data_IF_766713889058
#
_entry.id   IF_766713889058
#
_cell.length_a   1.000
_cell.length_b   1.000
_cell.length_c   1.000
_cell.angle_alpha   90.00
_cell.angle_beta   90.00
_cell.angle_gamma   90.00
#
_symmetry.space_group_name_H-M   'P 1'
#
loop_
_entity.id
_entity.type
_entity.pdbx_description
1 polymer ?
#
# COMPACT_ATOMS: atom_id res chain seq x y z
N UNK A 1 14.90 -6.70 -16.81
CA UNK A 1 14.19 -7.05 -15.58
C UNK A 1 14.14 -6.05 -15.10
N UNK A 2 13.08 -5.84 -14.23
CA UNK A 2 13.13 -4.79 -12.72
C UNK A 2 14.11 -4.62 -11.91
N UNK A 3 14.85 -3.51 -11.59
CA UNK A 3 16.26 -3.64 -11.05
C UNK A 3 15.78 -4.03 -8.97
N UNK A 4 14.28 -3.64 -8.73
CA UNK A 4 14.09 -3.35 -6.94
C UNK A 4 12.81 -4.04 -7.34
N UNK A 5 11.91 -4.61 -7.16
CA UNK A 5 10.23 -4.92 -6.61
C UNK A 5 10.39 -4.25 -4.85
N UNK A 6 9.09 -3.63 -5.13
CA UNK A 6 8.38 -3.11 -4.12
C UNK A 6 7.09 -3.64 -3.52
N UNK A 7 6.93 -4.33 -2.87
CA UNK A 7 5.53 -4.58 -2.31
C UNK A 7 5.30 -5.00 -0.79
N UNK A 8 4.35 -5.79 -0.34
CA UNK A 8 4.67 -6.01 0.96
C UNK A 8 3.97 -6.82 1.40
N UNK A 9 3.63 -7.58 2.53
CA UNK A 9 3.14 -8.74 3.30
C UNK A 9 4.20 -9.98 3.18
N UNK A 10 5.55 -9.56 2.99
CA UNK A 10 6.68 -10.92 2.52
C UNK A 10 6.49 -11.78 3.14
N UNK A 11 6.69 -13.12 3.23
CA UNK A 11 7.00 -14.29 4.01
C UNK A 11 8.40 -14.24 3.95
N UNK A 12 9.54 -14.81 4.92
CA UNK A 12 11.09 -14.88 5.46
C UNK A 12 10.92 -16.21 4.14
N UNK A 13 10.27 -17.04 3.76
CA UNK A 13 11.04 -18.10 3.03
C UNK A 13 10.88 -17.74 0.98
N UNK A 14 9.75 -16.92 1.07
CA UNK A 14 9.68 -15.40 -0.09
C UNK A 14 10.47 -14.83 -0.74
N UNK A 15 11.07 -14.09 0.42
CA UNK A 15 12.02 -13.15 0.40
C UNK A 15 13.41 -14.20 0.05
N UNK A 16 14.02 -15.05 0.97
CA UNK A 16 15.42 -15.93 0.21
C UNK A 16 14.91 -16.92 -1.22
N UNK A 17 14.12 -16.81 -1.60
CA UNK A 17 13.79 -17.34 -2.63
C UNK A 17 14.18 -16.82 -3.56
N UNK A 18 14.07 -14.89 -3.68
CA UNK A 18 14.29 -14.05 -4.33
C UNK A 18 15.76 -13.61 -4.38
N UNK A 19 16.64 -14.04 -3.58
CA UNK A 19 17.66 -14.03 -3.15
C UNK A 19 18.62 -14.43 -4.62
N UNK A 20 19.32 -13.02 -5.16
CA UNK A 20 20.52 -13.05 -6.04
C UNK A 20 19.70 -12.71 -7.55
N UNK A 21 18.49 -12.86 -7.19
CA UNK A 21 17.39 -12.22 -8.73
C UNK A 21 17.22 -11.31 -8.45
N UNK A 22 16.12 -10.60 -7.40
CA UNK A 22 15.55 -8.83 -7.32
C UNK A 22 16.12 -9.05 -6.25
N UNK A 23 16.37 -7.45 -6.44
CA UNK A 23 16.30 -6.73 -4.84
C UNK A 23 14.81 -6.42 -4.54
N UNK A 24 14.78 -7.25 -3.23
CA UNK A 24 13.30 -7.23 -2.76
C UNK A 24 12.95 -6.17 -1.57
N UNK A 25 11.84 -4.63 -1.78
CA UNK A 25 11.74 -3.70 -1.09
C UNK A 25 10.33 -4.05 -0.10
N UNK A 26 10.08 -4.78 1.26
CA UNK A 26 8.75 -4.97 1.71
C UNK A 26 8.86 -3.27 2.66
N UNK A 27 7.46 -2.62 1.68
CA UNK A 27 7.23 -1.41 2.29
C UNK A 27 5.75 -1.10 3.45
N UNK A 28 5.39 -2.46 3.61
CA UNK A 28 4.03 -2.89 4.39
C UNK A 28 2.95 -2.17 3.82
N UNK A 29 2.03 -3.65 3.69
CA UNK A 29 0.76 -2.64 3.15
C UNK A 29 -0.15 -2.01 3.49
N UNK A 30 -0.42 -1.13 4.09
CA UNK A 30 -0.60 -0.02 5.02
C UNK A 30 -0.19 1.06 4.67
N UNK A 31 1.59 1.30 4.52
CA UNK A 31 2.05 2.19 3.87
C UNK A 31 1.98 2.50 2.69
N UNK A 32 1.87 1.43 1.81
CA UNK A 32 1.74 1.03 0.62
C UNK A 32 0.50 2.05 -0.02
N UNK A 33 -0.76 1.50 0.74
CA UNK A 33 -2.38 1.61 0.45
C UNK A 33 -3.06 3.02 0.72
N UNK A 34 -2.16 3.56 1.55
CA UNK A 34 -3.06 4.46 2.72
C UNK A 34 -3.60 5.30 1.84
N UNK A 35 -2.78 5.94 0.56
CA UNK A 35 -2.96 7.28 -0.15
C UNK A 35 -4.27 6.84 -1.22
N UNK A 36 -4.58 5.28 -1.53
CA UNK A 36 -5.40 4.72 -2.58
C UNK A 36 -6.70 5.40 -2.20
N UNK A 37 -7.56 5.39 -0.73
CA UNK A 37 -8.47 6.09 -0.62
C UNK A 37 -8.80 7.06 -0.98
N UNK A 38 -7.76 8.05 -1.11
CA UNK A 38 -7.66 9.46 -1.37
C UNK A 38 -8.20 9.38 -3.22
N UNK A 39 -7.09 8.96 -3.85
CA UNK A 39 -7.37 8.48 -5.29
C UNK A 39 -8.42 8.08 -5.65
N UNK A 40 -9.31 7.43 -5.21
CA UNK A 40 -10.50 6.93 -4.96
C UNK A 40 -11.81 7.91 -4.76
N UNK A 41 -11.49 8.76 -4.11
CA UNK A 41 -12.09 9.81 -3.54
C UNK A 41 -12.59 11.29 -4.71
N UNK A 42 -11.02 11.38 -4.89
CA UNK A 42 -10.98 12.32 -6.23
C UNK A 42 -11.75 11.66 -7.40
N UNK A 43 -11.15 10.75 -7.96
CA UNK A 43 -11.91 9.55 -9.12
C UNK A 43 -13.33 10.05 -9.10
N UNK A 44 -14.11 9.53 -7.44
CA UNK A 44 -15.34 9.61 -7.74
C UNK A 44 -16.03 10.83 -7.45
N UNK A 45 -15.34 12.05 -6.91
CA UNK A 45 -15.96 12.96 -6.66
C UNK A 45 -15.87 14.16 -8.20
N UNK A 46 -14.70 13.46 -9.27
CA UNK A 46 -14.81 14.05 -10.19
C UNK A 46 -15.93 13.78 -11.22
N UNK A 47 -16.57 12.29 -10.95
CA UNK A 47 -17.56 11.56 -11.88
C UNK A 47 -18.65 11.88 -11.24
N UNK A 48 -18.68 11.68 -10.08
CA UNK A 48 -20.64 12.28 -9.75
C UNK A 48 -20.69 13.44 -8.29
N UNK A 49 -21.29 14.78 -9.21
CA UNK A 49 -21.07 15.81 -8.69
C UNK A 49 -22.44 15.99 -7.74
N UNK A 50 -23.51 14.75 -8.01
CA UNK A 50 -24.65 15.36 -7.29
C UNK A 50 -24.29 14.22 -5.46
N UNK A 51 -23.35 13.42 -5.21
CA UNK A 51 -23.17 12.53 -4.14
C UNK A 51 -22.15 13.33 -3.32
N UNK A 52 -22.30 13.04 -2.01
CA UNK A 52 -21.49 13.92 -0.88
C UNK A 52 -20.49 12.57 -0.78
N UNK A 53 -19.35 12.32 -0.93
CA UNK A 53 -18.54 11.50 -0.52
C UNK A 53 -17.88 11.61 1.44
N UNK A 54 -17.52 10.67 1.43
CA UNK A 54 -16.87 10.52 3.01
C UNK A 54 -15.78 9.81 2.71
N UNK A 55 -14.56 10.35 3.52
CA UNK A 55 -13.59 9.79 3.48
C UNK A 55 -12.98 9.01 4.96
N UNK A 56 -13.04 7.46 4.80
CA UNK A 56 -13.13 7.33 6.41
C UNK A 56 -11.32 7.92 6.86
N UNK A 57 -11.68 8.44 8.32
CA UNK A 57 -10.20 8.98 9.08
C UNK A 57 -9.73 8.20 9.95
N UNK A 58 -10.55 7.41 10.33
CA UNK A 58 -10.09 5.74 10.69
C UNK A 58 -8.92 5.22 10.36
N UNK A 59 -7.57 5.28 11.39
CA UNK A 59 -6.24 4.16 11.34
C UNK A 59 -6.71 2.80 11.53
N UNK A 60 -6.88 1.87 9.99
CA UNK A 60 -6.77 0.61 10.48
C UNK A 60 -5.61 0.07 10.17
N UNK A 61 -4.24 0.68 10.54
CA UNK A 61 -2.84 -0.01 10.86
C UNK A 61 -3.25 -0.57 12.20
N UNK A 62 -3.04 -1.91 11.92
CA UNK A 62 -2.66 -2.93 13.04
C UNK A 62 -1.29 -2.54 13.71
N UNK A 63 -0.41 -2.55 12.67
CA UNK A 63 1.19 -2.12 12.80
C UNK A 63 1.73 -1.24 13.83
N UNK A 64 2.39 -1.37 14.87
CA UNK A 64 2.96 0.01 15.50
C UNK A 64 4.38 -0.60 15.55
N UNK A 65 5.51 0.59 15.20
CA UNK A 65 6.65 0.55 14.88
C UNK A 65 7.02 1.08 16.65
N UNK A 66 8.12 0.35 17.16
CA UNK A 66 8.67 0.42 18.63
C UNK A 66 10.33 1.14 17.98
N UNK A 67 10.39 1.87 18.78
CA UNK A 67 12.10 2.61 18.46
C UNK A 67 12.90 2.14 19.88
#
# INVERSE_FOLDING_TARGET
GADVFITSDIKYHDFFQADNNITIIDIGHYEGEQFTKDLIYEYLSKKFLNIALHLSNENTNPINYYN
#
